data_IF_876799540812
#
_entry.id   IF_876799540812
#
_cell.length_a   1.000
_cell.length_b   1.000
_cell.length_c   1.000
_cell.angle_alpha   90.00
_cell.angle_beta   90.00
_cell.angle_gamma   90.00
#
_symmetry.space_group_name_H-M   'P 1'
#
loop_
_entity.id
_entity.type
_entity.pdbx_description
1 polymer ?
#
# COMPACT_ATOMS: atom_id res chain seq x y z
N UNK A 1 -0.61 9.57 17.89
CA UNK A 1 -0.69 8.63 16.94
C UNK A 1 -0.61 9.14 15.91
N UNK A 2 0.67 8.46 15.18
CA UNK A 2 1.32 8.67 13.63
C UNK A 2 -0.04 7.64 13.16
N UNK A 3 -0.36 8.07 11.56
CA UNK A 3 -1.16 7.14 10.50
C UNK A 3 0.20 6.38 9.80
N UNK A 4 -0.34 5.02 9.97
CA UNK A 4 0.55 4.04 9.13
C UNK A 4 0.08 3.50 8.12
N UNK A 5 0.60 3.17 7.03
CA UNK A 5 0.37 1.53 6.51
C UNK A 5 0.69 0.66 6.34
N UNK A 6 -0.25 -0.42 6.07
CA UNK A 6 0.00 -1.70 6.37
C UNK A 6 -0.19 -2.56 5.10
N UNK A 7 0.54 -2.17 3.67
CA UNK A 7 0.73 -2.44 2.71
C UNK A 7 1.38 -3.85 2.50
N UNK A 8 2.44 -4.13 2.94
CA UNK A 8 2.86 -5.67 3.62
C UNK A 8 1.48 -6.35 3.83
N UNK A 9 1.69 -6.15 4.76
CA UNK A 9 0.42 -7.11 5.61
C UNK A 9 -0.63 -7.55 4.95
N UNK A 10 -1.68 -6.66 4.13
CA UNK A 10 -2.65 -6.60 3.21
C UNK A 10 -1.74 -7.33 2.08
N UNK A 11 -0.94 -7.10 1.49
CA UNK A 11 -0.21 -8.36 0.38
C UNK A 11 -0.02 -9.72 0.90
N UNK A 12 0.61 -9.75 1.87
CA UNK A 12 0.69 -10.89 2.66
C UNK A 12 -0.33 -12.14 2.79
N UNK A 13 -1.32 -11.12 3.39
CA UNK A 13 -2.40 -12.44 3.81
C UNK A 13 -3.46 -12.59 2.63
N UNK A 14 -3.14 -12.16 1.21
CA UNK A 14 -3.08 -12.94 -0.33
C UNK A 14 -2.57 -12.98 -0.84
N UNK A 15 -1.35 -13.62 -0.72
CA UNK A 15 -0.22 -13.87 -1.19
C UNK A 15 0.22 -13.46 -2.43
N UNK A 16 0.02 -12.03 -2.34
CA UNK A 16 0.42 -11.07 -3.42
C UNK A 16 2.22 -10.43 -3.11
N UNK A 17 3.28 -10.89 -3.74
CA UNK A 17 4.09 -10.36 -3.98
C UNK A 17 4.43 -9.18 -4.37
N UNK A 18 4.95 -8.45 -3.80
CA UNK A 18 5.47 -6.86 -4.02
C UNK A 18 5.97 -6.72 -5.65
N UNK A 19 6.23 -7.32 -6.18
CA UNK A 19 6.26 -7.42 -7.63
C UNK A 19 5.39 -7.38 -8.25
N UNK A 20 4.70 -8.37 -8.09
CA UNK A 20 2.87 -8.43 -8.68
C UNK A 20 2.20 -6.95 -8.46
N UNK A 21 2.45 -6.65 -6.98
CA UNK A 21 1.78 -5.91 -6.94
C UNK A 21 2.13 -3.93 -7.49
N UNK A 22 3.60 -4.28 -7.32
CA UNK A 22 3.92 -3.17 -8.94
C UNK A 22 3.48 -3.16 -10.18
N UNK A 23 3.34 -4.26 -10.42
CA UNK A 23 3.13 -4.23 -11.94
C UNK A 23 2.01 -4.03 -12.24
N UNK A 24 0.86 -5.11 -11.00
CA UNK A 24 -0.56 -4.56 -11.18
C UNK A 24 -0.98 -3.30 -11.08
N UNK A 25 -0.33 -2.08 -10.01
CA UNK A 25 -0.78 -0.90 -9.76
C UNK A 25 -0.23 0.20 -10.99
N UNK A 26 0.91 -0.58 -11.59
CA UNK A 26 1.61 0.43 -13.02
C UNK A 26 2.30 1.86 -12.01
N UNK A 27 2.60 1.51 -10.76
CA UNK A 27 3.32 2.49 -9.99
C UNK A 27 4.74 2.72 -10.34
N UNK A 28 5.27 3.76 -10.16
CA UNK A 28 7.00 3.61 -9.82
C UNK A 28 7.11 2.87 -9.06
N UNK A 29 8.40 1.58 -9.55
CA UNK A 29 8.78 0.89 -8.92
C UNK A 29 9.26 1.09 -7.21
N UNK A 30 10.16 2.27 -7.15
CA UNK A 30 10.42 2.76 -6.04
C UNK A 30 9.40 3.36 -5.06
N UNK A 31 8.18 3.12 -5.41
CA UNK A 31 7.13 3.88 -5.04
C UNK A 31 6.38 2.55 -4.50
N UNK A 32 6.06 1.40 -4.80
CA UNK A 32 5.20 0.13 -4.64
C UNK A 32 6.95 -0.08 -3.64
N UNK A 33 7.49 -0.49 -3.42
CA UNK A 33 8.40 -1.01 -2.88
C UNK A 33 8.61 -0.30 -1.67
N UNK A 34 8.35 1.26 -1.58
CA UNK A 34 8.28 1.64 -0.38
C UNK A 34 7.32 1.69 0.41
N UNK A 35 6.00 1.44 -0.33
CA UNK A 35 5.04 1.22 0.29
C UNK A 35 5.00 -0.11 0.89
N UNK A 36 5.41 -1.38 0.23
CA UNK A 36 5.77 -2.79 1.33
C UNK A 36 6.70 -2.60 2.17
N UNK A 37 8.15 -1.71 2.14
CA UNK A 37 9.21 -1.87 2.70
C UNK A 37 9.25 -0.81 4.15
N UNK A 38 8.22 0.27 4.19
CA UNK A 38 7.92 1.16 5.13
C UNK A 38 7.01 1.71 5.49
N UNK A 39 6.32 1.08 6.96
CA UNK A 39 5.19 1.66 6.84
C UNK A 39 4.73 3.16 7.59
N UNK A 40 5.66 3.51 7.50
CA UNK A 40 5.63 5.27 7.74
C UNK A 40 5.19 5.83 6.38
N UNK A 41 5.43 5.25 5.12
CA UNK A 41 5.44 5.84 4.21
C UNK A 41 4.19 6.15 3.83
N UNK A 42 2.83 7.19 3.85
CA UNK A 42 1.93 7.47 3.61
C UNK A 42 1.73 7.93 2.01
N UNK A 43 1.18 6.70 1.01
CA UNK A 43 0.53 6.94 0.05
C UNK A 43 -0.40 8.61 -0.59
N UNK A 44 0.10 8.93 -1.24
CA UNK A 44 -1.02 10.29 -2.16
C UNK A 44 -1.97 10.03 -2.93
N UNK A 45 -2.85 10.64 -2.86
CA UNK A 45 -4.14 10.55 -3.82
C UNK A 45 -3.89 9.75 -5.34
N UNK A 46 -3.12 10.41 -5.47
CA UNK A 46 -3.25 9.62 -6.82
C UNK A 46 -2.06 7.64 -6.72
N UNK A 47 -1.75 7.51 -5.58
CA UNK A 47 -1.23 6.15 -5.96
C UNK A 47 -2.01 5.98 -4.94
N UNK A 48 -3.44 6.15 -4.27
CA UNK A 48 -4.65 5.60 -3.60
C UNK A 48 -5.50 5.30 -4.59
N UNK A 49 -5.43 6.12 -5.56
CA UNK A 49 -6.04 6.06 -6.74
C UNK A 49 -5.87 4.83 -7.66
N UNK A 50 -4.60 4.62 -8.04
CA UNK A 50 -3.95 3.30 -8.37
C UNK A 50 -4.08 1.90 -7.40
N UNK A 51 -4.08 1.88 -6.20
CA UNK A 51 -4.49 0.82 -5.68
C UNK A 51 -5.74 0.45 -5.83
N UNK A 52 -6.75 1.65 -5.72
CA UNK A 52 -7.50 1.16 -5.83
C UNK A 52 -8.34 0.47 -7.10
N UNK A 53 -7.80 0.89 -8.24
CA UNK A 53 -7.98 0.75 -9.68
C UNK A 53 -7.76 -0.98 -9.72
N UNK A 54 -6.35 -1.27 -8.74
CA UNK A 54 -6.23 -2.53 -8.68
C UNK A 54 -6.70 -3.45 -8.89
N UNK A 55 -6.92 -3.39 -7.20
CA UNK A 55 -7.30 -4.34 -6.16
C UNK A 55 -8.27 -4.13 -5.80
N UNK A 56 -9.56 -2.70 -5.82
CA UNK A 56 -10.63 -2.45 -5.56
C UNK A 56 -10.70 -1.82 -3.78
N UNK A 57 -9.43 -1.98 -3.77
CA UNK A 57 -8.78 -1.27 -2.02
C UNK A 57 -9.14 0.07 -1.62
N UNK A 58 -10.22 0.65 -0.82
CA UNK A 58 -10.29 1.90 0.02
C UNK A 58 -9.26 2.02 0.96
N UNK A 59 -8.56 3.14 1.36
CA UNK A 59 -7.72 3.52 1.84
C UNK A 59 -7.91 2.95 3.50
N UNK A 60 -8.74 2.79 3.85
CA UNK A 60 -8.92 2.31 5.57
C UNK A 60 -8.88 1.12 5.51
N UNK A 61 -8.25 -0.07 4.45
CA UNK A 61 -8.04 -1.10 4.48
C UNK A 61 -6.39 -1.48 4.51
N UNK A 62 -5.62 -0.30 4.38
CA UNK A 62 -4.17 -0.04 4.22
C UNK A 62 -3.85 1.05 5.05
N UNK A 63 -4.75 1.73 6.08
CA UNK A 63 -3.89 3.36 6.50
C UNK A 63 -4.76 3.29 7.64
N UNK A 64 -3.81 3.22 9.54
CA UNK A 64 -4.22 2.87 10.36
C UNK A 64 -3.95 3.61 11.11
N UNK A 65 -4.61 4.12 12.44
CA UNK A 65 -3.60 5.34 13.26
C UNK A 65 -3.08 4.14 14.18
N UNK A 66 -1.92 3.99 14.44
CA UNK A 66 -1.16 2.62 15.73
C UNK A 66 -1.28 4.10 16.80
N UNK A 67 -1.35 3.62 17.74
CA UNK A 67 -1.45 4.22 19.59
C UNK A 67 0.24 3.42 19.78
N UNK A 68 0.81 4.22 20.44
CA UNK A 68 2.03 4.03 20.89
C UNK A 68 2.10 2.83 21.99
#
# INVERSE_FOLDING_TARGET
MPTKNKIKDLLDSRSITRYQFWKDTGLAQNTAYRLYDDPSYIPGSSVMHKIFLAYNWQPGMYLFCQKD
#
